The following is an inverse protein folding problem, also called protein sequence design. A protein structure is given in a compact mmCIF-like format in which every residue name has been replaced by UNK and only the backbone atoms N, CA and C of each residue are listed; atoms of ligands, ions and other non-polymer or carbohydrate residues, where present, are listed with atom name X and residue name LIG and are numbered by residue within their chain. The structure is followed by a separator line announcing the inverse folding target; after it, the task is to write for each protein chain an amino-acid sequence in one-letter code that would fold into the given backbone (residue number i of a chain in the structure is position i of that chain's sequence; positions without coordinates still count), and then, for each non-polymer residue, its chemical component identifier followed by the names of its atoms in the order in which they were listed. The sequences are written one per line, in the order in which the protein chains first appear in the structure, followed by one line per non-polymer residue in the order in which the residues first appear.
data_IF_106487587140
#
_entry.id   IF_106487587140
#
_cell.length_a   1.000
_cell.length_b   1.000
_cell.length_c   1.000
_cell.angle_alpha   90.00
_cell.angle_beta   90.00
_cell.angle_gamma   90.00
#
_symmetry.space_group_name_H-M   'P 1'
#
loop_
_entity.id
_entity.type
_entity.pdbx_description
1 polymer ?
#
# COMPACT_ATOMS: atom_id res chain seq x y z
N UNK A 1 24.32 14.90 -10.63
CA UNK A 1 24.55 13.24 -10.29
C UNK A 1 23.53 13.40 -9.13
N UNK A 2 21.97 13.37 -9.25
CA UNK A 2 21.39 14.22 -8.58
C UNK A 2 20.77 13.69 -6.95
N UNK A 3 21.21 14.83 -6.31
CA UNK A 3 20.69 14.95 -5.35
C UNK A 3 19.43 13.70 -4.65
N UNK A 4 20.04 12.94 -3.95
CA UNK A 4 19.31 11.93 -3.73
C UNK A 4 17.88 12.12 -2.72
N UNK A 5 17.35 13.22 -1.87
CA UNK A 5 16.00 13.47 -1.59
C UNK A 5 15.48 13.97 -2.35
N UNK A 6 15.80 15.21 -2.86
CA UNK A 6 14.90 15.88 -4.01
C UNK A 6 14.63 15.07 -5.04
N UNK A 7 15.28 14.13 -5.38
CA UNK A 7 15.03 13.43 -6.76
C UNK A 7 14.08 12.09 -6.26
N UNK A 8 14.03 12.12 -4.82
CA UNK A 8 13.32 11.08 -4.39
C UNK A 8 11.85 11.97 -4.33
N UNK A 9 12.05 13.13 -3.75
CA UNK A 9 10.29 14.13 -3.68
C UNK A 9 9.88 14.15 -4.92
N UNK A 10 10.66 14.22 -6.17
CA UNK A 10 10.25 14.24 -7.52
C UNK A 10 9.20 13.30 -7.85
N UNK A 11 10.31 12.04 -7.68
CA UNK A 11 9.69 10.62 -7.97
C UNK A 11 8.13 10.54 -7.23
N UNK A 12 8.54 11.02 -6.39
CA UNK A 12 7.13 10.67 -4.95
C UNK A 12 5.89 11.33 -6.19
N UNK A 13 5.98 12.47 -5.95
CA UNK A 13 4.92 13.40 -7.18
C UNK A 13 4.37 12.90 -8.37
N UNK A 14 5.76 11.99 -9.46
CA UNK A 14 4.94 11.91 -10.28
C UNK A 14 4.47 10.43 -10.56
N UNK A 15 2.67 10.86 -10.87
CA UNK A 15 1.65 9.49 -10.68
C UNK A 15 2.16 8.79 -11.80
N UNK A 16 3.07 8.77 -12.79
CA UNK A 16 3.54 7.86 -13.82
C UNK A 16 4.55 6.81 -13.41
N UNK A 17 5.13 6.79 -12.20
CA UNK A 17 6.31 6.12 -11.49
C UNK A 17 5.44 5.32 -10.22
N UNK A 18 5.88 3.64 -10.21
CA UNK A 18 5.31 3.03 -9.64
C UNK A 18 5.94 3.15 -7.90
N UNK A 19 5.26 2.77 -7.37
CA UNK A 19 6.27 2.68 -5.56
C UNK A 19 7.08 1.61 -5.36
N UNK A 20 6.91 0.43 -6.14
CA UNK A 20 7.72 -0.51 -6.56
C UNK A 20 9.27 -0.27 -6.95
N UNK A 21 9.01 0.78 -7.74
CA UNK A 21 9.97 1.43 -8.61
C UNK A 21 11.21 2.72 -7.86
N UNK A 22 10.07 3.03 -6.68
CA UNK A 22 10.63 4.23 -5.71
C UNK A 22 11.18 3.69 -4.25
N UNK A 23 10.72 2.89 -3.70
CA UNK A 23 10.82 2.01 -2.75
C UNK A 23 12.31 1.90 -2.60
N UNK A 24 13.04 1.14 -3.47
CA UNK A 24 14.56 0.66 -3.51
C UNK A 24 15.66 1.89 -3.36
N UNK A 25 15.31 3.26 -3.69
CA UNK A 25 15.97 4.26 -4.14
C UNK A 25 15.49 4.90 -2.15
N UNK A 26 14.84 4.75 -1.49
CA UNK A 26 14.16 5.11 -0.46
C UNK A 26 14.72 4.68 0.64
N UNK A 27 14.41 3.02 0.38
CA UNK A 27 15.63 2.30 1.56
C UNK A 27 17.03 2.32 1.89
N UNK A 28 17.89 2.66 0.28
CA UNK A 28 19.31 3.16 0.35
C UNK A 28 19.37 4.71 0.98
N UNK A 29 18.73 5.67 1.05
CA UNK A 29 18.47 6.93 1.15
C UNK A 29 18.30 6.71 3.12
N UNK A 30 17.35 5.76 3.52
CA UNK A 30 17.53 5.75 5.22
C UNK A 30 18.33 5.01 5.74
N UNK A 31 18.93 4.21 4.45
CA UNK A 31 20.54 3.35 5.19
C UNK A 31 21.43 4.12 5.42
N UNK A 32 21.55 4.97 4.30
CA UNK A 32 22.83 6.22 4.58
C UNK A 32 22.80 7.22 5.44
N UNK A 33 21.32 7.46 6.02
CA UNK A 33 21.52 8.43 6.68
C UNK A 33 21.23 7.47 8.25
N UNK A 34 21.19 6.00 8.19
CA UNK A 34 21.39 5.14 9.36
C UNK A 34 20.28 5.18 10.46
N UNK A 35 18.71 5.72 9.25
CA UNK A 35 17.63 5.98 10.44
C UNK A 35 16.98 3.86 10.20
N UNK A 36 17.18 3.04 11.18
CA UNK A 36 17.52 1.94 10.81
C UNK A 36 15.96 1.73 11.47
N UNK A 37 15.12 2.37 12.03
CA UNK A 37 13.50 2.03 12.10
C UNK A 37 12.91 2.62 10.35
N UNK A 38 12.86 3.24 10.08
CA UNK A 38 12.53 3.99 8.83
C UNK A 38 13.18 2.79 7.58
N UNK A 39 14.46 2.60 7.74
CA UNK A 39 14.68 1.55 6.67
C UNK A 39 14.00 0.13 7.12
N UNK A 40 13.70 -0.40 8.05
CA UNK A 40 13.31 -1.71 7.77
C UNK A 40 11.71 -1.33 8.05
N UNK A 41 10.91 -0.43 8.45
CA UNK A 41 9.54 -0.15 7.72
C UNK A 41 9.18 -0.16 6.22
N UNK A 42 10.11 0.29 5.85
CA UNK A 42 10.66 0.68 4.38
C UNK A 42 10.39 -1.05 3.93
N UNK A 43 11.33 -1.65 4.31
CA UNK A 43 11.31 -2.98 3.65
C UNK A 43 10.65 -3.86 3.71
N UNK A 44 9.85 -4.04 5.12
CA UNK A 44 8.64 -4.82 5.33
C UNK A 44 7.50 -4.17 4.49
N UNK A 45 6.99 -3.15 4.29
CA UNK A 45 6.27 -2.62 3.18
C UNK A 45 6.88 -3.12 1.68
N UNK A 46 7.85 -2.99 1.66
CA UNK A 46 8.56 -3.83 -0.15
C UNK A 46 7.86 -4.77 -0.17
N UNK A 47 8.59 -5.70 1.00
CA UNK A 47 8.26 -7.67 1.00
C UNK A 47 7.18 -7.85 1.62
N UNK A 48 6.49 -7.21 2.33
CA UNK A 48 5.11 -7.85 3.10
C UNK A 48 5.37 -8.15 4.53
N UNK A 49 4.18 -8.52 4.93
CA UNK A 49 4.22 -8.95 6.33
C UNK A 49 4.06 -10.17 6.48
N UNK A 50 5.42 -10.58 7.14
CA UNK A 50 5.23 -12.16 7.63
C UNK A 50 4.35 -12.34 8.68
N UNK A 51 4.36 -11.13 9.69
CA UNK A 51 3.45 -11.68 10.80
C UNK A 51 2.57 -10.35 11.06
N UNK A 52 1.22 -11.36 11.22
CA UNK A 52 -0.65 -10.49 11.45
C UNK A 52 -0.25 -9.25 12.71
N UNK A 53 0.96 -9.82 13.59
CA UNK A 53 1.00 -8.57 15.01
C UNK A 53 1.51 -7.13 14.63
N UNK A 54 2.77 -7.50 13.43
CA UNK A 54 2.98 -6.45 12.66
C UNK A 54 2.55 -5.56 11.88
N UNK A 55 1.31 -5.96 11.43
CA UNK A 55 0.53 -4.66 10.08
C UNK A 55 0.26 -3.60 11.02
N UNK A 56 0.82 -2.26 10.52
CA UNK A 56 0.21 -0.64 10.48
C UNK A 56 -1.46 -0.73 10.70
N UNK A 57 -1.86 -0.29 11.82
CA UNK A 57 -3.24 0.10 11.32
C UNK A 57 -4.40 0.50 10.19
N UNK A 58 -3.56 1.30 9.08
CA UNK A 58 -4.51 1.37 7.93
C UNK A 58 -3.99 0.08 6.97
N UNK A 59 -3.56 -0.86 7.19
CA UNK A 59 -3.35 -2.63 6.89
C UNK A 59 -4.34 -3.08 7.22
N UNK A 60 -4.70 -3.02 8.46
CA UNK A 60 -5.88 -3.49 9.06
C UNK A 60 -7.28 -3.67 8.91
N UNK A 61 -8.05 -4.42 8.82
CA UNK A 61 -9.88 -4.75 9.36
C UNK A 61 -10.09 -3.71 7.65
N UNK A 62 -9.33 -3.74 6.39
CA UNK A 62 -9.99 -2.71 5.16
C UNK A 62 -11.12 -3.50 4.95
N UNK A 63 -12.17 -2.76 4.48
CA UNK A 63 -13.73 -3.18 4.43
C UNK A 63 -13.56 -3.80 2.87
N UNK A 64 -14.30 -5.20 2.10
CA UNK A 64 -14.80 -5.52 1.51
C UNK A 64 -16.43 -5.57 1.22
N UNK A 65 -16.87 -6.47 0.33
CA UNK A 65 -18.27 -7.15 0.42
C UNK A 65 -18.28 -8.30 -0.22
N UNK A 66 -18.82 -9.53 0.42
CA UNK A 66 -18.47 -10.93 0.60
C UNK A 66 -19.76 -11.46 -0.95
N UNK A 67 -19.06 -12.34 -1.66
CA UNK A 67 -19.41 -12.66 -2.99
C UNK A 67 -19.98 -14.34 -2.84
N UNK A 68 -20.97 -14.93 -3.79
CA UNK A 68 -20.71 -16.08 -4.11
C UNK A 68 -20.98 -16.38 -5.28
N UNK A 69 -20.13 -17.78 -5.80
CA UNK A 69 -20.19 -17.81 -6.99
C UNK A 69 -21.79 -18.92 -7.74
N UNK A 70 -22.32 -18.44 -8.49
CA UNK A 70 -23.55 -18.56 -8.58
C UNK A 70 -23.33 -19.09 -10.15
N UNK A 71 -23.34 -20.60 -10.32
CA UNK A 71 -23.52 -21.37 -11.95
C UNK A 71 -24.04 -20.47 -13.27
N UNK A 72 -25.37 -19.63 -12.90
CA UNK A 72 -26.09 -18.65 -13.89
C UNK A 72 -25.37 -17.75 -14.28
N UNK A 73 -24.88 -16.94 -12.81
CA UNK A 73 -24.68 -15.47 -12.88
C UNK A 73 -23.48 -15.14 -12.41
N UNK A 74 -22.33 -16.16 -12.22
CA UNK A 74 -20.95 -15.46 -12.01
C UNK A 74 -21.21 -15.26 -10.43
N UNK A 75 -20.20 -14.41 -9.78
CA UNK A 75 -20.28 -13.80 -8.84
C UNK A 75 -21.42 -12.94 -8.20
N UNK A 76 -21.87 -12.92 -7.46
CA UNK A 76 -23.20 -12.05 -7.16
C UNK A 76 -23.20 -12.02 -5.39
N UNK A 77 -23.37 -10.68 -4.83
CA UNK A 77 -23.50 -10.37 -3.84
C UNK A 77 -23.62 -11.67 -2.55
N UNK A 78 -23.42 -12.46 -1.79
CA UNK A 78 -23.98 -12.87 -0.43
C UNK A 78 -25.16 -12.76 -0.18
N UNK A 79 -25.93 -13.02 0.47
CA UNK A 79 -27.14 -13.19 1.28
C UNK A 79 -26.22 -13.47 3.01
N UNK A 80 -25.61 -12.25 3.40
CA UNK A 80 -25.27 -12.05 4.41
C UNK A 80 -25.80 -10.98 5.43
N UNK A 81 -25.79 -11.54 6.96
CA UNK A 81 -26.47 -10.49 8.06
C UNK A 81 -25.23 -9.73 8.45
N UNK A 82 -25.57 -8.69 9.84
CA UNK A 82 -24.59 -7.98 9.78
C UNK A 82 -23.38 -8.48 10.67
N UNK A 83 -23.81 -9.56 11.32
CA UNK A 83 -22.93 -10.62 12.40
C UNK A 83 -21.76 -11.18 11.11
N UNK A 84 -22.34 -11.68 10.09
CA UNK A 84 -21.16 -12.42 9.02
C UNK A 84 -20.58 -11.00 8.61
N UNK A 85 -21.05 -10.03 8.19
CA UNK A 85 -20.56 -8.83 7.68
C UNK A 85 -19.39 -8.65 8.51
N UNK A 86 -19.70 -8.38 9.85
CA UNK A 86 -18.40 -7.34 10.96
C UNK A 86 -17.27 -8.84 10.47
N UNK A 87 -17.61 -9.99 10.97
CA UNK A 87 -17.05 -11.49 11.05
C UNK A 87 -15.68 -11.63 9.69
N UNK A 88 -16.34 -10.97 8.35
CA UNK A 88 -15.82 -11.46 7.46
C UNK A 88 -15.87 -10.67 6.28
N UNK A 89 -16.31 -9.67 6.50
CA UNK A 89 -16.64 -8.39 5.57
C UNK A 89 -15.66 -7.60 5.52
N UNK A 90 -14.15 -8.23 6.44
CA UNK A 90 -12.90 -7.21 5.97
C UNK A 90 -11.56 -8.15 6.06
N UNK A 91 -10.88 -7.38 4.91
CA UNK A 91 -9.15 -8.11 5.29
C UNK A 91 -8.42 -7.38 5.37
N UNK A 92 -7.10 -7.92 5.96
CA UNK A 92 -5.84 -7.68 6.62
C UNK A 92 -5.22 -7.52 5.25
N UNK A 93 -4.33 -6.59 4.65
CA UNK A 93 -3.55 -6.17 3.47
C UNK A 93 -1.94 -6.70 4.11
N UNK A 94 -1.53 -8.06 4.21
CA UNK A 94 -0.09 -7.79 4.64
C UNK A 94 0.58 -8.40 3.02
N UNK A 95 0.24 -8.37 1.83
CA UNK A 95 0.95 -8.48 0.64
C UNK A 95 2.03 -6.90 0.58
N UNK A 96 3.16 -7.37 0.35
CA UNK A 96 4.22 -6.11 0.13
C UNK A 96 3.39 -5.59 -1.03
N UNK A 97 4.45 -4.14 -1.69
CA UNK A 97 4.03 -3.25 -2.23
C UNK A 97 3.16 -3.77 -3.81
N UNK A 98 3.90 -4.86 -4.15
CA UNK A 98 4.14 -5.08 -5.98
C UNK A 98 3.38 -5.74 -6.16
N UNK A 99 2.97 -6.70 -5.17
CA UNK A 99 1.78 -7.50 -5.35
C UNK A 99 0.65 -6.24 -4.93
N UNK A 100 0.40 -5.43 -4.38
CA UNK A 100 -0.62 -4.22 -4.21
C UNK A 100 -0.89 -3.86 -5.04
N UNK A 101 0.14 -3.07 -5.61
CA UNK A 101 0.11 -1.80 -6.87
C UNK A 101 -0.16 -3.00 -8.36
N UNK A 102 0.27 -4.53 -8.72
CA UNK A 102 -0.29 -5.38 -9.47
C UNK A 102 -1.80 -5.18 -9.65
N UNK A 103 -2.05 -5.63 -8.16
CA UNK A 103 -3.88 -5.71 -8.42
C UNK A 103 -5.07 -4.17 -8.59
N UNK A 104 -4.19 -3.14 -8.01
CA UNK A 104 -4.29 -2.01 -8.06
C UNK A 104 -4.44 -1.67 -9.42
N UNK A 105 -3.51 -1.81 -10.17
CA UNK A 105 -3.32 -1.67 -11.72
C UNK A 105 -3.98 -3.14 -12.69
N UNK A 106 -4.32 -3.94 -12.20
CA UNK A 106 -5.39 -4.74 -12.80
C UNK A 106 -6.52 -4.91 -12.60
N UNK A 107 -7.16 -3.64 -11.77
CA UNK A 107 -8.49 -3.51 -11.14
C UNK A 107 -8.80 -2.47 -12.22
N UNK A 108 -9.88 -2.29 -12.56
CA UNK A 108 -10.87 -1.12 -13.12
C UNK A 108 -11.73 0.14 -12.19
N UNK A 109 -11.83 0.68 -12.60
CA UNK A 109 -12.71 1.95 -12.00
C UNK A 109 -13.82 0.49 -11.20
N UNK A 110 -14.22 1.09 -10.19
CA UNK A 110 -15.62 0.56 -9.30
C UNK A 110 -16.08 -0.94 -9.43
N UNK A 111 -14.30 -1.20 -9.71
CA UNK A 111 -14.25 -2.62 -9.39
C UNK A 111 -13.37 -3.17 -8.31
N UNK A 112 -13.20 -4.48 -8.18
CA UNK A 112 -12.54 -5.08 -7.06
C UNK A 112 -11.46 -5.95 -7.60
N UNK A 113 -11.05 -6.79 -6.28
CA UNK A 113 -9.94 -7.88 -5.74
C UNK A 113 -10.71 -8.77 -5.79
N UNK A 114 -10.72 -10.00 -6.44
CA UNK A 114 -11.37 -11.08 -5.31
C UNK A 114 -10.66 -12.03 -4.58
N UNK A 115 -10.46 -11.72 -3.59
CA UNK A 115 -9.88 -13.10 -2.09
C UNK A 115 -11.11 -14.63 -2.02
N UNK A 116 -10.46 -15.06 -2.48
CA UNK A 116 -11.39 -16.45 -1.98
C UNK A 116 -10.99 -16.71 -0.39
N UNK A 117 -12.09 -16.83 0.49
CA UNK A 117 -11.87 -17.65 1.28
C UNK A 117 -10.86 -18.69 1.30
N UNK A 118 -10.48 -19.31 2.90
CA UNK A 118 -9.86 -20.13 3.19
C UNK A 118 -10.43 -21.49 3.11
N UNK A 119 -9.82 -22.43 3.44
CA UNK A 119 -10.83 -23.70 3.71
C UNK A 119 -11.71 -23.32 5.33
N UNK A 120 -10.98 -22.84 5.96
CA UNK A 120 -12.00 -22.64 7.24
C UNK A 120 -12.73 -21.71 7.70
N UNK A 121 -12.25 -20.10 6.79
CA UNK A 121 -13.60 -19.14 6.78
C UNK A 121 -14.29 -19.86 5.85
N UNK A 122 -14.26 -20.26 4.76
CA UNK A 122 -15.30 -20.76 3.58
C UNK A 122 -16.08 -21.74 4.70
N UNK A 123 -15.63 -23.00 5.28
CA UNK A 123 -16.62 -23.59 5.76
C UNK A 123 -17.67 -23.24 6.95
N UNK A 124 -17.23 -22.37 7.56
CA UNK A 124 -17.45 -21.69 8.69
C UNK A 124 -18.42 -20.57 7.97
N UNK A 125 -18.22 -19.98 7.14
CA UNK A 125 -19.28 -19.01 6.35
C UNK A 125 -20.38 -19.44 5.64
N UNK A 126 -20.29 -20.51 4.78
CA UNK A 126 -21.11 -21.50 3.78
C UNK A 126 -22.27 -22.06 5.30
N UNK A 127 -21.72 -22.93 6.02
CA UNK A 127 -22.01 -23.49 7.98
C UNK A 127 -22.97 -22.29 8.18
N UNK A 128 -22.70 -21.19 8.17
CA UNK A 128 -23.72 -19.90 8.68
C UNK A 128 -25.13 -19.02 7.74
N UNK A 129 -24.73 -19.48 6.53
CA UNK A 129 -25.83 -18.95 5.26
C UNK A 129 -26.54 -20.07 4.89
N UNK A 130 -25.69 -21.45 5.13
CA UNK A 130 -26.64 -22.88 4.68
C UNK A 130 -26.17 -22.53 3.06
N UNK A 131 -25.32 -22.42 2.57
CA UNK A 131 -25.22 -22.80 1.19
C UNK A 131 -23.68 -23.38 0.94
N UNK A 132 -23.27 -23.68 -0.28
CA UNK A 132 -22.58 -25.00 -0.59
C UNK A 132 -21.50 -24.29 -1.36
N UNK A 133 -21.62 -23.15 -1.97
CA UNK A 133 -21.39 -22.62 -3.34
C UNK A 133 -20.02 -21.79 -2.73
N UNK A 134 -18.64 -21.56 -3.69
CA UNK A 134 -17.77 -20.83 -3.30
C UNK A 134 -17.55 -19.47 -2.83
N UNK A 135 -17.38 -18.75 -1.94
CA UNK A 135 -17.52 -17.79 -1.18
C UNK A 135 -15.87 -16.64 -1.73
N UNK A 136 -16.16 -15.34 -1.55
CA UNK A 136 -15.21 -14.88 -1.67
C UNK A 136 -15.52 -13.33 -1.45
N UNK A 137 -14.31 -12.41 -0.53
CA UNK A 137 -14.53 -11.53 -0.62
C UNK A 137 -14.05 -10.30 -1.57
N UNK A 138 -14.79 -9.31 -1.61
CA UNK A 138 -14.33 -8.12 -3.22
C UNK A 138 -13.60 -6.78 -2.50
N UNK A 139 -12.56 -6.65 -2.36
CA UNK A 139 -11.80 -5.76 -2.00
C UNK A 139 -12.18 -4.56 -2.54
N UNK A 140 -12.57 -3.57 -2.57
CA UNK A 140 -12.13 -2.52 -3.40
C UNK A 140 -11.29 -1.61 -4.20
N UNK A 141 -11.03 -1.34 -5.26
CA UNK A 141 -9.51 -0.99 -6.10
C UNK A 141 -9.12 0.06 -5.46
N UNK A 142 -10.23 1.24 -5.13
CA UNK A 142 -9.80 2.51 -4.00
C UNK A 142 -9.12 1.91 -2.57
N UNK A 143 -9.82 0.71 -2.26
CA UNK A 143 -8.91 0.34 -0.98
C UNK A 143 -7.35 0.35 -1.50
N UNK A 144 -7.00 -0.05 -2.42
CA UNK A 144 -5.71 -0.36 -3.05
C UNK A 144 -4.96 0.70 -3.24
N UNK A 145 -6.00 1.53 -3.88
CA UNK A 145 -5.44 3.31 -4.02
C UNK A 145 -4.51 3.99 -2.72
N UNK A 146 -6.03 3.93 -1.73
CA UNK A 146 -5.64 4.27 -0.50
C UNK A 146 -4.64 4.13 0.44
N UNK A 147 -4.14 2.36 0.47
CA UNK A 147 -3.11 1.72 1.09
C UNK A 147 -1.87 2.36 0.60
N UNK A 148 -1.58 2.22 -1.05
CA UNK A 148 -0.25 2.55 -1.49
C UNK A 148 -0.23 4.39 -1.37
N UNK A 149 -1.36 4.72 -1.66
CA UNK A 149 -1.08 6.45 -1.23
C UNK A 149 -0.50 6.59 0.11
N UNK A 150 -1.32 6.29 1.42
CA UNK A 150 -0.28 6.37 2.54
C UNK A 150 0.87 6.29 2.65
N UNK A 151 1.38 5.10 1.67
CA UNK A 151 2.77 4.64 1.91
C UNK A 151 3.46 5.70 0.81
N UNK A 152 2.70 6.42 0.17
CA UNK A 152 3.44 7.07 -0.45
C UNK A 152 3.64 8.60 -0.28
N UNK A 153 2.35 8.72 0.93
CA UNK A 153 2.36 10.05 1.41
C UNK A 153 3.38 10.47 2.23
N UNK A 154 3.66 8.95 3.43
CA UNK A 154 4.51 8.66 4.35
C UNK A 154 5.91 9.10 4.02
N UNK A 155 6.32 8.46 2.79
CA UNK A 155 7.66 8.28 1.97
C UNK A 155 7.57 10.17 1.70
N UNK A 156 6.85 10.70 1.40
CA UNK A 156 7.24 12.46 0.54
C UNK A 156 6.84 13.23 2.27
N UNK A 157 6.47 12.93 3.05
CA UNK A 157 6.34 14.01 4.43
C UNK A 157 7.97 13.48 4.86
N UNK A 158 8.41 12.54 5.03
CA UNK A 158 9.85 12.42 5.24
C UNK A 158 10.87 12.55 4.70
N UNK A 159 10.53 12.96 3.00
CA UNK A 159 11.68 13.48 2.00
C UNK A 159 11.32 14.77 2.67
N UNK A 160 10.05 15.58 2.91
CA UNK A 160 9.66 17.00 3.28
C UNK A 160 10.81 17.28 4.10
N UNK A 161 10.95 16.55 5.09
CA UNK A 161 11.14 16.86 7.14
C UNK A 161 12.87 16.75 6.55
N UNK A 162 13.33 16.02 5.53
CA UNK A 162 14.46 15.72 5.70
C UNK A 162 15.55 16.83 5.00
N UNK A 163 14.52 17.39 3.90
CA UNK A 163 14.95 18.62 3.19
C UNK A 163 14.35 20.05 4.02
N UNK A 164 13.82 20.11 4.89
CA UNK A 164 13.46 21.09 5.47
C UNK A 164 14.41 21.51 6.72
N UNK A 165 15.42 20.45 7.10
CA UNK A 165 16.58 20.20 8.24
C UNK A 165 17.55 20.05 7.30
N UNK A 166 17.35 20.70 5.75
CA UNK A 166 18.88 21.14 4.99
C UNK A 166 19.40 19.62 4.80
N UNK A 167 18.89 18.35 4.51
CA UNK A 167 19.52 17.58 4.29
C UNK A 167 18.62 16.99 2.71
N UNK A 168 19.96 17.80 1.57
CA UNK A 168 19.38 17.99 0.37
C UNK A 168 20.80 18.18 -0.78
N UNK A 169 20.68 17.82 -1.76
CA UNK A 169 22.25 17.84 -2.66
C UNK A 169 22.39 16.63 -3.04
N UNK A 170 23.55 16.83 -3.81
CA UNK A 170 24.24 15.60 -4.38
C UNK A 170 25.03 14.79 -3.59
N UNK A 171 24.84 14.07 -2.51
CA UNK A 171 25.46 13.72 -1.76
C UNK A 171 25.77 11.99 -1.97
N UNK A 172 26.96 11.84 -2.05
CA UNK A 172 27.43 10.10 -1.72
C UNK A 172 27.39 9.34 -0.99
N UNK A 173 27.16 10.39 0.54
CA UNK A 173 27.90 9.89 2.07
C UNK A 173 27.30 10.91 3.06
N UNK A 174 26.45 10.52 3.73
CA UNK A 174 26.28 11.75 4.73
C UNK A 174 27.16 11.93 6.43
N UNK A 175 28.05 12.51 6.84
CA UNK A 175 28.18 12.91 7.51
C UNK A 175 28.25 12.49 9.57
N UNK A 176 28.46 12.27 10.46
CA UNK A 176 27.85 12.02 11.76
C UNK A 176 27.01 13.28 12.04
N UNK A 177 27.45 14.33 11.84
CA UNK A 177 26.66 15.71 12.14
C UNK A 177 24.95 15.54 11.86
N UNK A 178 25.24 15.64 10.49
CA UNK A 178 24.00 15.68 9.98
C UNK A 178 23.02 14.27 10.26
N UNK A 179 23.48 13.42 10.50
CA UNK A 179 22.70 12.32 10.78
C UNK A 179 22.14 11.94 11.91
N UNK A 180 22.83 12.64 13.05
CA UNK A 180 22.40 13.57 13.91
C UNK A 180 21.61 14.38 14.11
N UNK A 181 21.74 15.35 13.40
CA UNK A 181 20.48 16.18 13.16
C UNK A 181 19.01 15.99 12.41
N UNK A 182 19.01 14.69 11.56
CA UNK A 182 18.17 13.64 11.40
C UNK A 182 17.76 12.62 12.31
N UNK A 183 18.02 12.37 13.09
CA UNK A 183 18.11 10.97 13.95
C UNK A 183 16.49 10.72 15.00
N UNK A 184 16.26 12.44 14.81
CA UNK A 184 14.90 11.96 15.38
C UNK A 184 13.47 12.26 14.82
N UNK A 185 14.17 12.44 12.81
CA UNK A 185 12.97 11.80 11.89
C UNK A 185 12.97 10.34 11.47
N UNK A 186 13.87 9.31 12.73
CA UNK A 186 13.74 7.53 11.96
C UNK A 186 12.47 7.38 13.17
N UNK A 187 11.04 8.04 12.73
CA UNK A 187 10.05 7.42 13.32
C UNK A 187 9.09 7.33 11.81
N UNK A 188 9.35 6.35 11.19
CA UNK A 188 7.88 6.06 10.51
C UNK A 188 6.62 6.16 10.57
N UNK A 189 6.14 5.82 11.97
CA UNK A 189 4.78 6.43 12.74
C UNK A 189 4.22 7.88 12.17
N UNK A 190 5.44 8.16 12.93
CA UNK A 190 5.04 9.84 12.86
C UNK A 190 4.41 9.95 11.29
N UNK A 191 4.76 9.22 10.39
CA UNK A 191 4.98 10.01 9.04
C UNK A 191 3.38 9.31 8.47
N UNK A 192 3.39 8.06 8.78
CA UNK A 192 1.99 7.36 8.24
C UNK A 192 1.02 8.06 8.61
N UNK A 193 1.11 8.31 9.98
CA UNK A 193 -0.65 9.00 10.53
C UNK A 193 -0.68 10.32 9.82
N UNK A 194 0.27 10.50 10.09
CA UNK A 194 0.04 12.08 9.05
C UNK A 194 -0.40 11.96 7.93
N UNK A 195 0.33 11.14 7.44
CA UNK A 195 -0.47 10.42 5.81
C UNK A 195 -2.14 10.52 5.62
N UNK A 196 -2.50 9.62 6.94
CA UNK A 196 -4.01 9.41 7.01
C UNK A 196 -4.87 10.64 7.32
N UNK A 197 -4.25 11.47 8.36
CA UNK A 197 -4.90 12.98 8.25
C UNK A 197 -4.89 14.03 7.37
N UNK A 198 -3.83 13.77 6.96
CA UNK A 198 -3.81 15.25 5.59
C UNK A 198 -3.65 14.48 4.29
N UNK A 199 -4.34 13.09 4.23
CA UNK A 199 -4.51 12.63 2.92
C UNK A 199 -4.53 13.11 1.37
N UNK A 200 -5.87 13.86 1.90
CA UNK A 200 -6.51 14.91 0.74
C UNK A 200 -5.70 15.98 0.04
N UNK A 201 -4.80 16.41 0.90
CA UNK A 201 -4.07 18.01 0.82
C UNK A 201 -2.98 17.81 0.61
N UNK A 202 -2.17 16.60 0.29
CA UNK A 202 -1.07 16.06 -0.41
C UNK A 202 -0.80 16.29 -1.65
N UNK A 203 -0.07 16.94 -2.35
CA UNK A 203 0.43 16.72 -3.88
C UNK A 203 0.88 15.66 -4.74
N UNK A 204 0.33 14.39 -3.88
CA UNK A 204 0.49 12.95 -4.32
C UNK A 204 -0.70 12.37 -5.28
N UNK A 205 -0.20 12.01 -6.08
CA UNK A 205 -1.22 11.23 -7.45
C UNK A 205 -1.29 9.92 -6.76
N UNK A 206 -2.67 9.63 -6.52
CA UNK A 206 -3.28 8.45 -6.80
C UNK A 206 -2.86 7.14 -7.65
N UNK A 207 -3.04 6.35 -7.78
CA UNK A 207 -2.23 5.19 -8.41
C UNK A 207 -3.18 4.98 -9.55
N UNK A 208 -2.46 5.37 -11.00
CA UNK A 208 -3.14 5.54 -12.20
C UNK A 208 -3.98 4.40 -12.76
N UNK A 209 -4.67 4.58 -14.06
CA UNK A 209 -5.55 3.26 -14.52
C UNK A 209 -4.49 3.45 -15.53
N UNK A 210 -4.24 1.49 -15.60
CA UNK A 210 -3.34 1.54 -17.07
C UNK A 210 -4.24 1.06 -17.91
N UNK A 211 -3.39 2.34 -19.21
CA UNK A 211 -4.77 1.91 -19.97
C UNK A 211 -5.07 0.92 -21.08
N UNK A 212 -5.80 0.66 -21.25
CA UNK A 212 -5.96 -0.90 -22.14
C UNK A 212 -4.74 -0.95 -23.18
N UNK A 213 -4.29 0.05 -24.28
CA UNK A 213 -2.91 -0.50 -24.41
C UNK A 213 -1.86 -0.58 -23.61
N UNK A 214 -1.36 -0.09 -22.72
CA UNK A 214 -0.12 -0.23 -21.53
C UNK A 214 -0.80 -1.88 -20.82
N UNK A 215 -1.74 -2.30 -20.65
CA UNK A 215 -2.29 -3.59 -20.48
C UNK A 215 -1.94 -4.75 -21.64
N UNK A 216 -1.62 -4.67 -23.27
CA UNK A 216 -2.15 -5.02 -23.94
C UNK A 216 -0.55 -5.32 -24.64
N UNK A 217 0.10 -4.46 -24.73
CA UNK A 217 1.34 -4.22 -25.12
C UNK A 217 2.57 -4.11 -24.42
N UNK A 218 2.29 -4.08 -22.68
CA UNK A 218 3.28 -3.51 -21.78
C UNK A 218 3.80 -2.08 -21.55
N UNK A 219 4.72 -1.52 -20.48
CA UNK A 219 4.81 -0.07 -20.63
C UNK A 219 6.07 0.20 -22.12
N UNK A 220 5.97 0.58 -23.07
CA UNK A 220 6.80 1.02 -23.71
C UNK A 220 7.81 1.84 -23.49
N UNK A 221 9.21 1.23 -23.32
CA UNK A 221 10.44 1.94 -22.86
C UNK A 221 10.92 2.67 -24.08
#
# INVERSE_FOLDING_TARGET
MSAAVEHLDERLQDGSELLEEIMPSAITLAMMLRQRTMASWLRTEFDGYGDPSSLPPYRRDVPGHIVARSPQYGWIPAPVDDRQKRDFGHRNMAEGIKSLEKTCLSCKKGTGNRIVFDKEEMATLQGQINLTAELAITVSRDSYCRLLRVIRSALYLWAQALMEVGIGGDHNSYSEDERKKVAHLDDPERFWRQALESNADLPIPDVREVGFFERVFGRAG
#
